data_IF_447771206136
#
_entry.id   IF_447771206136
#
_cell.length_a   1.000
_cell.length_b   1.000
_cell.length_c   1.000
_cell.angle_alpha   90.00
_cell.angle_beta   90.00
_cell.angle_gamma   90.00
#
_symmetry.space_group_name_H-M   'P 1'
#
loop_
_entity.id
_entity.type
_entity.pdbx_description
1 polymer ?
#
# COMPACT_ATOMS: atom_id res chain seq x y z
N UNK A 1 13.20 1.15 -18.03
CA UNK A 1 12.94 2.65 -17.33
C UNK A 1 13.99 3.25 -16.50
N UNK A 2 14.88 2.20 -15.60
CA UNK A 2 15.84 2.15 -14.41
C UNK A 2 17.34 3.21 -15.18
N UNK A 3 17.27 2.87 -16.11
CA UNK A 3 18.52 3.32 -17.08
C UNK A 3 18.44 4.49 -17.72
N UNK A 4 17.05 5.11 -18.00
CA UNK A 4 16.82 6.27 -18.66
C UNK A 4 17.30 7.74 -17.83
N UNK A 5 18.19 8.24 -18.35
CA UNK A 5 18.62 9.13 -18.04
C UNK A 5 17.39 10.25 -17.11
N UNK A 6 16.37 10.54 -18.31
CA UNK A 6 15.24 11.48 -17.24
C UNK A 6 14.93 10.96 -16.51
N UNK A 7 14.17 9.56 -16.18
CA UNK A 7 13.86 9.00 -15.06
C UNK A 7 14.75 8.99 -13.68
N UNK A 8 16.08 8.52 -14.28
CA UNK A 8 16.86 8.82 -12.85
C UNK A 8 16.79 10.13 -12.72
N UNK A 9 16.89 11.66 -12.73
CA UNK A 9 17.07 12.56 -12.43
C UNK A 9 15.49 12.86 -11.67
N UNK A 10 14.44 12.57 -12.84
CA UNK A 10 13.24 12.91 -11.76
C UNK A 10 13.24 12.06 -10.20
N UNK A 11 13.39 10.60 -10.53
CA UNK A 11 13.83 10.19 -9.00
C UNK A 11 14.34 10.39 -8.11
N UNK A 12 15.55 11.10 -8.24
CA UNK A 12 16.60 11.89 -7.52
C UNK A 12 15.62 13.53 -7.24
N UNK A 13 15.34 13.82 -7.47
CA UNK A 13 14.87 15.21 -6.99
C UNK A 13 13.32 14.68 -6.41
N UNK A 14 12.93 13.76 -6.25
CA UNK A 14 12.07 13.14 -5.51
C UNK A 14 11.92 12.90 -3.82
N UNK A 15 13.85 12.51 -3.87
CA UNK A 15 14.07 12.80 -3.02
C UNK A 15 13.86 13.81 -1.72
N UNK A 16 14.11 14.77 -2.19
CA UNK A 16 14.14 16.46 -2.23
C UNK A 16 12.70 17.19 -1.40
N UNK A 17 12.49 17.37 -0.24
CA UNK A 17 11.26 17.91 -0.28
C UNK A 17 10.87 18.85 -0.64
N UNK A 18 11.87 19.65 -1.02
CA UNK A 18 11.48 21.10 -2.14
C UNK A 18 10.82 20.50 -3.75
N UNK A 19 10.93 19.37 -3.92
CA UNK A 19 10.72 19.28 -5.73
C UNK A 19 9.92 17.21 -5.55
N UNK A 20 9.70 16.86 -4.61
CA UNK A 20 8.44 15.78 -3.92
C UNK A 20 7.26 16.04 -4.62
N UNK A 21 6.98 15.55 -5.41
CA UNK A 21 5.72 16.16 -6.44
C UNK A 21 4.29 15.48 -5.07
N UNK A 22 4.78 13.98 -4.71
CA UNK A 22 4.00 13.18 -4.07
C UNK A 22 3.15 14.45 -2.69
N UNK A 23 4.19 15.19 -2.44
CA UNK A 23 4.28 15.96 -0.79
C UNK A 23 3.56 16.81 -1.04
N UNK A 24 3.50 17.46 -2.66
CA UNK A 24 3.05 18.89 -3.07
C UNK A 24 1.19 18.52 -3.72
N UNK A 25 0.92 17.03 -3.80
CA UNK A 25 -0.06 16.35 -4.48
C UNK A 25 -1.24 16.06 -3.30
N UNK A 26 -0.53 15.86 -1.82
CA UNK A 26 -0.81 15.71 -0.70
C UNK A 26 -1.62 17.16 0.14
N UNK A 27 -0.55 18.28 -0.41
CA UNK A 27 -0.94 19.32 0.21
C UNK A 27 -2.18 19.79 -0.58
N UNK A 28 -2.14 19.67 -2.10
CA UNK A 28 -2.94 20.14 -2.79
C UNK A 28 -4.96 19.27 -2.72
N UNK A 29 -4.53 18.00 -2.20
CA UNK A 29 -5.46 16.78 -2.12
C UNK A 29 -6.02 17.59 -0.44
N UNK A 30 -5.20 18.07 0.73
CA UNK A 30 -6.02 18.84 1.76
C UNK A 30 -6.65 19.97 1.46
N UNK A 31 -6.52 20.76 0.48
CA UNK A 31 -6.75 22.02 0.07
C UNK A 31 -7.88 22.23 -0.78
N UNK A 32 -7.81 20.96 -1.60
CA UNK A 32 -9.41 20.75 -2.68
C UNK A 32 -10.30 20.42 -1.41
N UNK A 33 -10.26 19.28 -0.34
CA UNK A 33 -11.40 18.36 0.50
C UNK A 33 -12.34 19.86 1.53
N UNK A 34 -11.03 21.43 1.57
CA UNK A 34 -11.76 21.90 2.70
C UNK A 34 -12.55 22.58 1.68
N UNK A 35 -12.35 22.71 0.16
CA UNK A 35 -13.56 23.79 -0.68
C UNK A 35 -15.09 23.38 -0.16
N UNK A 36 -15.02 22.03 -0.11
CA UNK A 36 -16.22 21.48 -0.37
C UNK A 36 -16.49 20.60 -2.22
N UNK A 37 -17.59 19.87 -2.36
CA UNK A 37 -17.59 19.09 -3.24
C UNK A 37 -18.42 20.35 -4.85
N UNK A 38 -17.85 20.14 -5.37
CA UNK A 38 -18.66 21.13 -6.59
C UNK A 38 -18.10 19.56 -7.72
N UNK A 39 -18.60 19.80 -8.79
CA UNK A 39 -18.04 18.78 -9.85
C UNK A 39 -16.68 19.11 -10.10
N UNK A 40 -16.14 20.30 -10.01
CA UNK A 40 -15.14 20.19 -11.04
C UNK A 40 -13.96 20.20 -9.85
N UNK A 41 -14.46 20.13 -8.48
CA UNK A 41 -13.40 19.83 -7.62
C UNK A 41 -13.05 18.13 -7.27
N UNK A 42 -14.31 17.48 -7.19
CA UNK A 42 -14.61 15.66 -7.21
C UNK A 42 -13.42 15.20 -8.38
N UNK A 43 -13.40 16.10 -9.94
CA UNK A 43 -12.50 15.38 -10.45
C UNK A 43 -10.89 15.75 -10.59
N UNK A 44 -10.63 17.14 -10.00
CA UNK A 44 -9.24 17.49 -8.97
C UNK A 44 -8.83 16.03 -8.23
N UNK A 45 -10.10 15.89 -7.27
CA UNK A 45 -9.47 15.16 -6.93
C UNK A 45 -9.02 14.00 -6.67
N UNK A 46 -10.15 13.37 -7.65
CA UNK A 46 -9.56 11.93 -8.76
C UNK A 46 -7.96 12.46 -9.70
N UNK A 47 -7.73 13.03 -9.98
CA UNK A 47 -6.89 13.55 -10.57
C UNK A 47 -5.61 13.45 -9.55
N UNK A 48 -5.38 14.25 -8.53
CA UNK A 48 -4.42 14.23 -7.68
C UNK A 48 -4.27 12.92 -7.33
N UNK A 49 -4.98 12.18 -7.00
CA UNK A 49 -5.42 10.50 -6.53
C UNK A 49 -4.99 9.94 -7.09
N UNK A 50 -5.01 10.03 -8.29
CA UNK A 50 -4.13 9.01 -9.95
C UNK A 50 -2.68 9.29 -9.60
N UNK A 51 -2.55 10.56 -9.60
CA UNK A 51 -0.89 10.86 -10.09
C UNK A 51 0.03 10.71 -8.75
N UNK A 52 -0.78 10.72 -7.84
CA UNK A 52 -0.35 10.23 -5.93
C UNK A 52 0.10 8.55 -6.48
N UNK A 53 -0.77 8.03 -6.85
CA UNK A 53 -1.02 6.45 -6.87
C UNK A 53 0.24 6.29 -7.88
N UNK A 54 0.50 7.05 -9.34
CA UNK A 54 1.74 6.57 -10.15
C UNK A 54 2.58 6.98 -9.54
N UNK A 55 3.01 7.89 -8.88
CA UNK A 55 3.97 8.61 -7.86
C UNK A 55 4.65 7.73 -6.84
N UNK A 56 3.81 7.55 -6.52
CA UNK A 56 4.46 6.43 -5.43
C UNK A 56 4.71 4.53 -5.98
N UNK A 57 4.04 4.74 -7.04
CA UNK A 57 4.86 3.46 -7.83
C UNK A 57 6.22 3.76 -8.19
N UNK A 58 6.51 4.84 -8.52
CA UNK A 58 7.45 5.08 -9.80
C UNK A 58 9.03 5.64 -8.66
N UNK A 59 8.74 6.30 -7.91
CA UNK A 59 9.51 6.66 -6.49
C UNK A 59 8.59 5.93 -4.63
N UNK A 60 8.89 4.55 -4.58
CA UNK A 60 8.66 3.83 -3.33
C UNK A 60 8.33 4.80 -2.18
N UNK A 61 10.00 5.56 -1.97
CA UNK A 61 10.09 6.09 -0.76
C UNK A 61 9.19 7.58 -0.26
N UNK A 62 8.53 7.90 -1.42
CA UNK A 62 7.12 8.83 -1.47
C UNK A 62 6.04 8.39 -0.47
N UNK A 63 6.25 6.85 -0.36
CA UNK A 63 4.98 5.74 0.43
C UNK A 63 5.58 6.46 1.88
N UNK A 64 6.54 6.67 2.43
CA UNK A 64 6.81 7.18 3.89
C UNK A 64 6.35 8.45 4.11
N UNK A 65 5.41 9.00 3.55
CA UNK A 65 4.87 10.21 3.66
C UNK A 65 3.31 9.68 4.24
N UNK A 66 3.15 8.48 4.17
CA UNK A 66 1.78 8.28 4.94
C UNK A 66 2.26 7.19 6.00
N UNK A 67 3.12 7.16 6.60
CA UNK A 67 3.66 6.93 8.04
C UNK A 67 2.58 8.15 9.08
N UNK A 68 2.53 9.20 8.03
CA UNK A 68 2.29 10.55 9.63
C UNK A 68 0.82 10.30 9.03
N UNK A 69 0.03 9.94 10.82
CA UNK A 69 -1.29 10.06 10.50
C UNK A 69 -1.95 11.51 9.90
N UNK A 70 -1.54 12.51 9.52
CA UNK A 70 -2.44 13.67 9.07
C UNK A 70 -2.65 13.32 7.77
N UNK A 71 -1.15 12.80 7.22
CA UNK A 71 -1.38 12.29 5.79
C UNK A 71 -2.49 11.19 5.34
N UNK A 72 -2.10 9.79 6.32
CA UNK A 72 -3.24 9.05 5.93
C UNK A 72 -4.76 9.21 6.37
N UNK A 73 -5.05 10.30 7.55
CA UNK A 73 -6.16 10.78 7.78
C UNK A 73 -7.25 11.61 6.39
N UNK A 74 -5.75 12.25 5.66
CA UNK A 74 -6.69 12.65 4.39
C UNK A 74 -6.95 11.36 3.71
N UNK A 75 -7.20 10.51 3.47
CA UNK A 75 -7.03 9.35 2.48
C UNK A 75 -8.33 8.25 3.30
N UNK A 76 -8.39 8.46 4.83
CA UNK A 76 -9.45 7.83 5.58
C UNK A 76 -10.66 9.02 5.00
N UNK A 77 -10.35 10.20 5.59
CA UNK A 77 -11.88 11.39 5.08
C UNK A 77 -12.19 11.07 4.03
N UNK A 78 -11.88 10.67 2.82
CA UNK A 78 -12.20 10.54 1.50
C UNK A 78 -12.98 9.62 1.02
N UNK A 79 -13.09 8.42 1.69
CA UNK A 79 -13.51 7.10 2.02
C UNK A 79 -15.12 7.55 2.97
N UNK A 80 -15.10 8.52 3.67
CA UNK A 80 -16.67 8.68 4.10
C UNK A 80 -17.62 9.17 3.39
N UNK A 81 -19.21 8.83 3.49
CA UNK A 81 -20.29 8.51 2.96
C UNK A 81 -20.46 9.58 2.19
N UNK A 82 -20.04 10.85 2.03
CA UNK A 82 -20.66 12.09 1.18
C UNK A 82 -19.85 12.28 0.27
N UNK A 83 -18.89 11.61 0.22
CA UNK A 83 -18.32 11.44 -1.28
C UNK A 83 -18.95 10.70 -1.79
N UNK A 84 -18.80 11.01 -3.63
CA UNK A 84 -19.16 10.15 -4.73
C UNK A 84 -18.20 8.81 -4.72
N UNK A 85 -19.07 7.67 -5.23
CA UNK A 85 -18.36 6.69 -5.09
C UNK A 85 -17.21 5.95 -6.11
N UNK A 86 -17.32 7.21 -7.04
CA UNK A 86 -15.46 7.74 -8.00
C UNK A 86 -14.17 8.00 -6.80
N UNK A 87 -14.82 8.94 -6.14
CA UNK A 87 -13.49 9.24 -5.31
C UNK A 87 -13.18 8.20 -4.03
N UNK A 88 -14.25 7.50 -3.73
CA UNK A 88 -14.00 6.36 -2.71
C UNK A 88 -13.39 5.14 -3.55
N UNK A 89 -13.52 5.01 -4.56
CA UNK A 89 -13.02 3.78 -5.47
C UNK A 89 -11.18 4.10 -5.88
N UNK A 90 -11.32 5.50 -5.80
CA UNK A 90 -10.10 5.78 -6.57
C UNK A 90 -8.92 6.09 -5.09
N UNK A 91 -9.82 6.23 -3.73
CA UNK A 91 -8.81 6.40 -3.04
C UNK A 91 -8.65 5.11 -2.22
N UNK A 92 -9.67 3.89 -1.89
CA UNK A 92 -9.17 2.85 -1.81
C UNK A 92 -8.06 2.31 -2.85
N UNK A 93 -7.58 2.61 -3.98
CA UNK A 93 -6.52 2.03 -4.89
C UNK A 93 -5.82 2.82 -4.32
N UNK A 94 -5.88 3.91 -4.32
CA UNK A 94 -4.70 4.89 -3.22
C UNK A 94 -3.79 4.59 -2.50
N UNK A 95 -4.94 3.90 -1.36
CA UNK A 95 -4.52 3.32 -0.21
C UNK A 95 -3.74 2.00 -0.73
N UNK A 96 -4.32 0.75 -1.44
CA UNK A 96 -3.32 -0.12 -1.97
C UNK A 96 -2.10 0.01 -1.84
N UNK A 97 -1.47 1.11 -2.71
CA UNK A 97 -0.49 1.03 -3.28
C UNK A 97 0.26 2.00 -1.74
N UNK A 98 -0.17 2.99 -1.19
CA UNK A 98 0.56 3.45 0.26
C UNK A 98 0.96 2.08 1.07
N UNK A 99 0.03 1.43 1.24
CA UNK A 99 -0.11 0.50 1.94
C UNK A 99 1.25 -0.89 1.76
N UNK A 100 1.19 -1.14 0.73
CA UNK A 100 1.62 -2.45 -0.14
C UNK A 100 2.96 -2.10 -0.16
N UNK A 101 4.25 -2.90 0.22
CA UNK A 101 5.68 -2.99 0.54
C UNK A 101 5.76 -2.17 1.82
N UNK A 102 5.13 -1.31 2.67
CA UNK A 102 4.99 -0.66 3.82
C UNK A 102 4.33 -0.72 5.38
N UNK A 103 4.43 -1.92 5.71
CA UNK A 103 4.29 -2.32 7.12
C UNK A 103 3.87 -0.52 7.91
N UNK A 104 5.15 0.24 7.78
CA UNK A 104 4.90 1.35 8.76
C UNK A 104 3.70 2.18 8.45
N UNK A 105 3.11 1.86 7.00
CA UNK A 105 1.94 2.73 6.66
C UNK A 105 0.97 1.98 6.87
N UNK A 106 1.04 0.59 7.27
CA UNK A 106 -0.58 -0.31 7.48
C UNK A 106 -0.72 -0.09 8.88
N UNK A 107 0.30 0.30 9.67
CA UNK A 107 0.29 0.13 11.21
C UNK A 107 -0.24 1.72 11.59
N UNK A 108 0.18 2.51 10.65
CA UNK A 108 -0.48 3.87 11.01
C UNK A 108 -2.37 4.28 10.40
N UNK A 109 -2.48 3.26 9.58
CA UNK A 109 -3.86 3.21 8.50
C UNK A 109 -4.64 2.27 9.83
N UNK A 110 -4.49 1.05 11.07
CA UNK A 110 -5.02 0.56 11.22
C UNK A 110 -4.67 1.27 13.22
N UNK A 111 -3.96 1.88 13.59
CA UNK A 111 -4.01 3.15 14.34
C UNK A 111 -4.73 4.35 14.50
N UNK A 112 -5.34 4.46 13.17
CA UNK A 112 -6.50 5.06 13.22
C UNK A 112 -7.90 5.07 12.52
N UNK A 113 -8.10 4.11 13.44
CA UNK A 113 -9.48 3.14 12.77
C UNK A 113 -9.58 2.72 11.24
N UNK A 114 -8.48 2.82 10.89
CA UNK A 114 -8.90 2.32 9.27
C UNK A 114 -9.56 1.36 8.62
N UNK A 115 -9.33 -0.08 9.48
CA UNK A 115 -10.20 -0.85 9.70
C UNK A 115 -11.94 -0.85 9.64
N UNK A 116 -11.84 -0.57 10.75
CA UNK A 116 -13.63 0.25 10.93
C UNK A 116 -14.01 1.10 10.15
N UNK A 117 -13.20 2.37 9.19
CA UNK A 117 -13.68 2.92 8.34
C UNK A 117 -14.00 2.13 6.95
N UNK A 118 -13.10 1.32 6.49
CA UNK A 118 -13.16 0.10 5.35
C UNK A 118 -14.56 -0.73 6.00
N UNK A 119 -14.61 -1.21 6.62
CA UNK A 119 -15.83 -2.33 7.25
C UNK A 119 -17.19 -1.49 7.15
N UNK A 120 -17.26 -0.33 8.12
CA UNK A 120 -18.25 0.22 8.12
C UNK A 120 -19.03 0.57 6.48
N UNK A 121 -17.79 1.08 6.02
CA UNK A 121 -18.46 1.34 4.51
C UNK A 121 -18.76 0.35 3.99
N UNK A 122 -18.17 -1.32 3.81
CA UNK A 122 -18.20 -2.30 3.41
C UNK A 122 -19.84 -2.46 3.93
N UNK A 123 -20.57 -2.50 4.92
CA UNK A 123 -21.43 -3.03 5.52
C UNK A 123 -22.55 -2.13 5.23
N UNK A 124 -22.09 -0.66 4.94
CA UNK A 124 -23.24 0.29 4.45
C UNK A 124 -24.28 -0.16 3.59
N UNK A 125 -25.58 -0.04 3.89
CA UNK A 125 -26.32 -0.64 3.10
C UNK A 125 -26.26 0.81 1.29
N UNK A 126 -26.17 2.01 1.34
CA UNK A 126 -25.95 3.05 0.66
C UNK A 126 -24.92 3.09 -0.54
N UNK A 127 -23.60 1.88 -0.02
CA UNK A 127 -22.23 1.80 -0.80
C UNK A 127 -23.03 1.06 -1.96
N UNK A 128 -22.22 1.35 -3.23
CA UNK A 128 -22.45 0.60 -4.41
C UNK A 128 -21.58 -0.08 -4.56
N UNK A 129 -22.21 -1.24 -5.20
CA UNK A 129 -21.55 -2.49 -5.75
C UNK A 129 -20.41 -2.16 -6.71
N UNK A 130 -20.06 -1.53 -7.06
CA UNK A 130 -18.49 -1.15 -7.23
C UNK A 130 -17.49 -1.03 -6.18
N UNK A 131 -18.02 -0.11 -5.43
CA UNK A 131 -17.51 0.44 -4.03
C UNK A 131 -17.12 -0.64 -3.41
N UNK A 132 -17.82 -1.93 -3.36
CA UNK A 132 -18.03 -3.05 -2.35
C UNK A 132 -16.74 -3.77 -3.33
N UNK A 133 -16.92 -3.99 -4.11
CA UNK A 133 -16.16 -5.18 -5.15
C UNK A 133 -14.22 -3.89 -4.24
N UNK A 134 -14.63 -2.90 -4.67
CA UNK A 134 -12.59 -2.56 -4.16
C UNK A 134 -12.72 -2.51 -2.66
N UNK A 135 -13.64 -2.72 -1.98
CA UNK A 135 -13.92 -2.87 -0.42
C UNK A 135 -12.93 -4.21 -0.33
N UNK A 136 -13.73 -5.44 -1.12
CA UNK A 136 -12.95 -6.67 -0.79
C UNK A 136 -11.76 -6.64 -1.53
N UNK A 137 -11.70 -6.23 -2.92
CA UNK A 137 -9.65 -6.02 -3.67
C UNK A 137 -9.04 -5.85 -2.31
N UNK A 138 -9.66 -4.68 -1.52
CA UNK A 138 -8.38 -3.49 -0.12
C UNK A 138 -8.18 -5.09 0.62
N UNK A 139 -9.49 -5.72 1.41
CA UNK A 139 -9.77 -6.38 2.57
C UNK A 139 -8.33 -7.68 2.06
N UNK A 140 -8.60 -8.30 0.87
CA UNK A 140 -7.73 -9.19 0.31
C UNK A 140 -5.74 -8.89 0.30
N UNK A 141 -5.51 -7.47 -0.28
CA UNK A 141 -4.52 -7.11 0.12
C UNK A 141 -4.04 -6.37 1.33
N UNK A 142 -5.00 -6.33 1.96
CA UNK A 142 -4.74 -6.14 3.41
C UNK A 142 -4.43 -7.30 4.47
N UNK A 143 -4.94 -9.03 3.92
CA UNK A 143 -4.24 -9.94 4.55
C UNK A 143 -3.60 -10.67 3.58
N UNK A 144 -3.39 -10.17 2.47
CA UNK A 144 -1.71 -10.65 1.77
C UNK A 144 -0.41 -10.80 3.00
N UNK A 145 0.48 -11.47 3.01
CA UNK A 145 1.32 -11.22 4.14
C UNK A 145 2.43 -9.52 3.56
N UNK A 146 2.67 -9.32 4.69
CA UNK A 146 3.29 -8.04 4.38
C UNK A 146 4.80 -7.93 3.99
N UNK A 147 5.16 -9.49 4.17
CA UNK A 147 6.73 -9.47 3.06
C UNK A 147 6.75 -10.89 2.79
N UNK A 148 7.35 -10.54 1.35
CA UNK A 148 6.78 -11.98 0.33
C UNK A 148 8.06 -12.99 1.01
N UNK A 149 7.36 -14.56 1.86
CA UNK A 149 8.21 -15.09 1.92
C UNK A 149 9.24 -16.01 1.50
N UNK A 150 10.40 -15.33 0.89
CA UNK A 150 10.71 -16.15 -0.10
C UNK A 150 11.64 -17.54 0.56
N UNK A 151 11.35 -18.64 0.26
CA UNK A 151 11.50 -20.17 1.10
C UNK A 151 13.53 -19.79 0.73
N UNK A 152 13.76 -20.12 1.48
CA UNK A 152 15.63 -19.99 1.67
C UNK A 152 15.96 -21.51 1.64
N UNK A 153 16.55 -21.95 0.40
CA UNK A 153 16.68 -23.08 -0.06
C UNK A 153 17.41 -23.68 1.04
N UNK A 154 16.91 -24.48 1.28
CA UNK A 154 17.96 -25.20 2.76
C UNK A 154 19.13 -25.94 2.30
N UNK A 155 19.68 -25.12 3.13
CA UNK A 155 21.45 -25.41 2.68
C UNK A 155 21.65 -26.92 2.35
N UNK A 156 21.60 -27.36 1.57
CA UNK A 156 22.10 -29.08 1.25
C UNK A 156 23.26 -29.14 1.06
N UNK A 157 23.59 -29.65 2.10
CA UNK A 157 24.86 -30.28 2.52
C UNK A 157 25.02 -31.25 1.18
N UNK A 158 26.58 -31.69 0.47
CA UNK A 158 26.81 -32.21 -0.18
C UNK A 158 26.98 -32.11 -1.78
N UNK A 159 27.78 -30.76 -2.39
CA UNK A 159 28.09 -31.43 -3.79
C UNK A 159 29.78 -30.95 -3.89
N UNK A 160 30.45 -30.95 -3.96
CA UNK A 160 31.96 -30.05 -3.98
C UNK A 160 32.08 -28.95 -4.62
N UNK A 161 33.12 -28.84 -4.16
CA UNK A 161 33.65 -27.14 -4.67
C UNK A 161 34.28 -27.37 -6.09
N UNK A 162 33.75 -27.16 -6.83
CA UNK A 162 34.39 -26.61 -7.95
C UNK A 162 32.95 -26.67 -9.53
N UNK A 163 32.65 -25.68 -10.38
CA UNK A 163 31.44 -25.55 -11.24
C UNK A 163 30.02 -25.01 -10.49
N UNK A 164 30.31 -23.76 -9.20
CA UNK A 164 29.05 -22.86 -9.62
C UNK A 164 29.48 -21.39 -9.63
N UNK A 165 29.78 -21.10 -11.28
CA UNK A 165 29.61 -19.67 -11.72
C UNK A 165 27.69 -19.82 -12.44
N UNK A 166 27.07 -19.43 -11.36
CA UNK A 166 25.35 -19.34 -12.00
C UNK A 166 25.38 -17.71 -12.37
N UNK A 167 24.48 -17.28 -12.34
CA UNK A 167 24.43 -15.54 -12.79
C UNK A 167 23.48 -15.14 -11.85
N UNK A 168 23.25 -15.04 -10.25
CA UNK A 168 22.74 -14.92 -9.22
C UNK A 168 23.01 -13.86 -8.71
N UNK A 169 23.91 -12.50 -9.96
CA UNK A 169 23.67 -11.43 -9.44
C UNK A 169 23.13 -10.10 -9.58
N UNK A 170 21.86 -10.42 -10.70
CA UNK A 170 21.56 -9.77 -11.40
C UNK A 170 20.36 -8.89 -11.08
N UNK A 171 19.33 -9.75 -9.71
CA UNK A 171 18.45 -9.16 -8.39
C UNK A 171 18.70 -8.63 -7.59
N UNK A 172 20.61 -8.35 -7.36
CA UNK A 172 21.11 -6.94 -6.29
C UNK A 172 21.04 -5.90 -6.99
N UNK A 173 20.73 -5.16 -8.59
CA UNK A 173 20.83 -4.38 -9.18
C UNK A 173 19.56 -3.27 -8.51
N UNK A 174 18.38 -4.12 -8.23
CA UNK A 174 17.22 -3.40 -7.90
C UNK A 174 17.21 -3.28 -6.07
N UNK A 175 17.41 -3.89 -5.11
CA UNK A 175 17.99 -3.20 -3.75
C UNK A 175 19.38 -2.70 -3.35
N UNK A 176 19.64 -1.88 -4.31
CA UNK A 176 20.44 -0.87 -4.12
C UNK A 176 20.26 0.22 -3.00
N UNK A 177 20.35 0.24 -1.73
CA UNK A 177 20.30 1.38 -0.90
C UNK A 177 18.90 1.55 -0.01
N UNK A 178 18.97 1.06 0.51
CA UNK A 178 18.81 0.66 2.18
C UNK A 178 19.24 0.02 3.18
N UNK A 179 20.55 -0.23 2.89
CA UNK A 179 21.65 -0.90 4.07
C UNK A 179 22.57 0.27 4.62
N UNK A 180 21.95 1.65 5.32
CA UNK A 180 22.56 2.13 6.47
C UNK A 180 21.37 3.18 6.91
N UNK A 181 20.56 3.16 7.73
CA UNK A 181 21.30 2.93 9.51
C UNK A 181 20.26 2.40 10.42
N UNK A 182 20.47 1.28 11.18
CA UNK A 182 19.83 0.94 12.24
C UNK A 182 19.87 1.89 13.61
N UNK A 183 18.95 3.67 13.38
CA UNK A 183 18.71 4.10 14.46
C UNK A 183 17.36 3.40 15.63
N UNK A 184 17.78 3.39 16.54
CA UNK A 184 17.02 2.74 17.84
C UNK A 184 15.63 3.70 17.76
N UNK A 185 14.63 3.03 17.47
CA UNK A 185 13.06 4.13 17.67
C UNK A 185 12.22 2.84 16.91
N UNK A 186 11.81 2.16 18.21
CA UNK A 186 10.35 1.78 17.48
C UNK A 186 10.58 0.48 16.11
N UNK A 187 11.46 -0.96 16.78
CA UNK A 187 10.71 -1.78 15.72
C UNK A 187 9.43 -1.95 15.02
N UNK A 188 8.74 -1.18 14.07
CA UNK A 188 7.68 -1.67 13.42
C UNK A 188 7.47 -2.62 12.96
N UNK A 189 6.73 -3.95 13.63
CA UNK A 189 6.24 -5.12 13.51
C UNK A 189 6.03 -5.36 12.73
N UNK A 190 6.26 -6.28 11.80
CA UNK A 190 5.24 -7.00 10.81
C UNK A 190 4.26 -7.62 10.91
N UNK A 191 3.05 -7.97 10.76
CA UNK A 191 2.12 -8.96 11.08
C UNK A 191 2.01 -9.79 10.46
N UNK A 192 1.66 -11.32 11.01
CA UNK A 192 0.91 -12.56 9.97
C UNK A 192 0.01 -11.86 9.52
N UNK A 193 -0.38 -13.05 8.84
CA UNK A 193 -1.69 -12.97 7.97
C UNK A 193 -2.65 -13.33 8.93
N UNK A 194 -2.71 -13.94 10.04
CA UNK A 194 -3.41 -14.74 11.56
C UNK A 194 -3.36 -13.30 12.06
N UNK A 195 -2.48 -12.54 12.44
CA UNK A 195 -2.72 -11.34 13.65
C UNK A 195 -3.69 -10.09 12.83
N UNK A 196 -3.28 -10.02 11.38
CA UNK A 196 -4.21 -9.29 11.03
C UNK A 196 -5.59 -9.71 10.59
N UNK A 197 -5.84 -11.06 10.37
CA UNK A 197 -7.04 -11.72 10.38
C UNK A 197 -7.80 -11.65 12.02
N UNK A 198 -6.97 -12.12 12.83
CA UNK A 198 -7.58 -11.23 14.11
C UNK A 198 -8.00 -9.83 14.18
N UNK A 199 -7.35 -8.62 14.16
CA UNK A 199 -7.63 -7.76 13.74
C UNK A 199 -9.14 -7.28 13.13
N UNK A 200 -9.10 -7.60 11.82
CA UNK A 200 -10.04 -7.51 10.93
C UNK A 200 -11.62 -8.37 11.38
N UNK A 201 -11.29 -9.27 12.06
CA UNK A 201 -12.44 -9.74 12.92
C UNK A 201 -13.09 -9.24 13.67
N UNK A 202 -12.63 -7.97 14.78
CA UNK A 202 -13.26 -7.20 15.33
C UNK A 202 -14.13 -6.83 14.87
N UNK A 203 -13.95 -6.19 13.32
CA UNK A 203 -14.90 -5.26 12.68
C UNK A 203 -15.96 -6.15 11.45
N UNK A 204 -15.60 -7.63 11.44
CA UNK A 204 -16.36 -8.07 10.28
C UNK A 204 -16.54 -9.67 10.75
N UNK A 205 -17.59 -9.95 10.97
CA UNK A 205 -17.88 -11.41 11.07
C UNK A 205 -18.00 -12.44 10.40
N UNK A 206 -17.38 -12.20 8.90
CA UNK A 206 -17.23 -12.88 7.24
C UNK A 206 -15.19 -13.39 7.12
N UNK A 207 -14.72 -13.08 8.19
CA UNK A 207 -13.26 -12.74 7.98
C UNK A 207 -12.65 -14.33 7.22
N UNK A 208 -13.43 -15.42 7.89
CA UNK A 208 -13.21 -16.69 7.85
C UNK A 208 -13.33 -17.13 6.31
N UNK A 209 -14.08 -16.93 6.28
CA UNK A 209 -14.84 -16.67 4.02
C UNK A 209 -13.39 -16.20 3.16
N UNK A 210 -13.08 -15.00 3.74
CA UNK A 210 -12.50 -13.74 2.93
C UNK A 210 -10.75 -14.77 3.22
N UNK A 211 -10.50 -15.11 4.31
CA UNK A 211 -9.23 -15.83 4.02
C UNK A 211 -9.25 -17.10 3.37
N UNK A 212 -10.03 -18.41 3.73
CA UNK A 212 -10.21 -19.13 2.98
C UNK A 212 -10.35 -19.08 1.33
N UNK A 213 -11.10 -17.99 0.86
CA UNK A 213 -10.93 -17.76 -0.24
C UNK A 213 -9.86 -17.23 -0.63
N UNK A 214 -9.16 -16.34 0.19
CA UNK A 214 -7.67 -16.11 -0.21
C UNK A 214 -6.66 -17.46 -0.13
N UNK A 215 -6.62 -18.42 0.60
CA UNK A 215 -5.83 -19.04 0.47
C UNK A 215 -6.28 -20.51 -0.98
N UNK A 216 -7.70 -19.95 -1.68
CA UNK A 216 -7.73 -21.34 -2.30
C UNK A 216 -7.46 -20.37 -4.05
N UNK A 217 -7.31 -18.84 -3.58
CA UNK A 217 -7.31 -18.20 -4.85
C UNK A 217 -6.04 -18.30 -5.71
N UNK A 218 -4.92 -18.48 -4.84
CA UNK A 218 -3.62 -17.43 -5.10
C UNK A 218 -3.77 -16.51 -6.23
N UNK A 219 -4.57 -15.14 -5.51
CA UNK A 219 -4.56 -14.23 -6.87
C UNK A 219 -3.63 -13.55 -7.28
N UNK A 220 -2.23 -13.56 -6.88
CA UNK A 220 -1.25 -13.07 -8.09
C UNK A 220 -0.33 -14.05 -8.10
N UNK A 221 -0.38 -15.22 -8.03
CA UNK A 221 0.22 -15.91 -8.51
C UNK A 221 1.58 -16.47 -7.22
N UNK A 222 1.30 -16.99 -6.46
CA UNK A 222 2.16 -17.82 -5.79
C UNK A 222 2.27 -19.00 -4.73
N UNK A 223 2.72 -20.40 -5.37
CA UNK A 223 2.19 -21.47 -4.39
C UNK A 223 2.62 -20.94 -3.32
N UNK A 224 1.93 -21.22 -2.72
CA UNK A 224 1.75 -21.28 -0.69
C UNK A 224 2.30 -22.80 -0.78
N UNK A 225 3.57 -23.46 -0.31
CA UNK A 225 3.80 -24.69 0.34
C UNK A 225 4.30 -23.93 1.71
#
# INVERSE_FOLDING_TARGET
MSQDPAFREFFKLQEGFEWNVALRLIGTLDRLMAKGSDGQNDLLILSALDLIQGLLLLHPPSKSLFAREQNMNLLLDLLEPFNCPAIQSATLLTLVVALLDTPVNTRTFEALDGLLTVTSLFKSRSTTREVKLKLVEFLYCYLMPETPSIPRAGQRDSVPAMLQRSPSKLVGAFAGDTRRKKVSGGAVMTLTTEEKQELLSRHLSSVEDLVKDLRNCAPFGGVVC
#
